data_IF_717129807548
#
_entry.id   IF_717129807548
#
_cell.length_a   1.000
_cell.length_b   1.000
_cell.length_c   1.000
_cell.angle_alpha   90.00
_cell.angle_beta   90.00
_cell.angle_gamma   90.00
#
_symmetry.space_group_name_H-M   'P 1'
#
loop_
_entity.id
_entity.type
_entity.pdbx_description
1 polymer ?
#
# COMPACT_ATOMS: atom_id res chain seq x y z
N UNK A 1 -14.89 19.51 1.90
CA UNK A 1 -14.20 18.68 2.12
C UNK A 1 -12.66 18.76 2.21
N UNK A 2 -12.16 17.72 3.79
CA UNK A 2 -10.98 17.58 4.11
C UNK A 2 -9.84 16.92 2.49
N UNK A 3 -8.66 17.81 2.51
CA UNK A 3 -7.71 17.22 1.27
C UNK A 3 -7.17 16.15 2.45
N UNK A 4 -7.25 14.61 1.93
CA UNK A 4 -6.24 13.89 2.07
C UNK A 4 -4.89 13.58 1.97
N UNK A 5 -4.58 13.87 0.64
CA UNK A 5 -3.05 14.08 -0.03
C UNK A 5 -3.51 15.12 -1.68
N UNK A 6 -2.14 16.11 -1.00
CA UNK A 6 -2.07 17.08 -1.41
C UNK A 6 -0.62 16.84 -2.36
N UNK A 7 -0.67 17.11 -3.45
CA UNK A 7 1.03 17.07 -4.43
C UNK A 7 0.32 18.78 -5.20
N UNK A 8 1.96 19.21 -5.35
CA UNK A 8 2.63 20.34 -5.69
C UNK A 8 3.67 20.52 -6.46
N UNK A 9 3.67 20.71 -7.83
CA UNK A 9 5.04 21.29 -8.45
C UNK A 9 5.57 19.78 -8.73
N UNK A 10 5.44 18.59 -8.41
CA UNK A 10 5.78 17.11 -8.32
C UNK A 10 6.67 16.74 -9.41
N UNK A 11 8.08 16.58 -9.47
CA UNK A 11 8.65 16.02 -10.75
C UNK A 11 9.75 14.79 -10.17
N UNK A 12 9.93 14.21 -11.35
CA UNK A 12 10.71 13.24 -10.93
C UNK A 12 10.98 12.54 -11.92
N UNK A 13 12.84 11.66 -11.93
CA UNK A 13 13.51 11.11 -12.87
C UNK A 13 13.81 9.59 -12.80
N UNK A 14 13.53 9.02 -13.84
CA UNK A 14 14.58 8.00 -13.66
C UNK A 14 16.36 8.10 -14.74
N UNK A 15 16.62 8.27 -13.65
CA UNK A 15 18.35 8.61 -14.67
C UNK A 15 18.31 9.80 -15.04
N UNK A 16 18.70 9.93 -16.13
CA UNK A 16 18.54 10.86 -17.27
C UNK A 16 17.22 11.41 -17.32
N UNK A 17 15.87 10.69 -17.59
CA UNK A 17 14.65 11.35 -18.20
C UNK A 17 13.96 11.34 -17.14
N UNK A 18 13.16 12.59 -17.44
CA UNK A 18 12.29 13.16 -16.54
C UNK A 18 10.80 12.37 -17.09
N UNK A 19 10.24 11.80 -15.72
CA UNK A 19 8.84 10.51 -15.87
C UNK A 19 7.93 11.41 -14.85
N UNK A 20 8.14 12.56 -14.15
CA UNK A 20 6.93 13.14 -14.08
C UNK A 20 7.71 14.88 -13.86
N UNK A 21 6.80 15.53 -14.65
CA UNK A 21 7.08 17.15 -14.50
C UNK A 21 5.69 17.66 -14.40
N UNK A 22 5.97 18.71 -12.89
CA UNK A 22 5.13 19.38 -12.61
C UNK A 22 4.30 18.96 -11.96
N UNK A 23 3.41 17.46 -11.91
CA UNK A 23 2.24 16.86 -11.09
C UNK A 23 1.81 17.78 -10.05
N UNK A 24 0.33 18.38 -10.65
CA UNK A 24 -0.50 19.08 -9.31
C UNK A 24 -1.93 18.25 -9.36
N UNK A 25 -2.01 17.82 -8.23
CA UNK A 25 -3.79 17.51 -8.01
C UNK A 25 -3.85 17.24 -6.35
N UNK A 26 -5.11 17.12 -5.99
CA UNK A 26 -5.96 17.09 -4.42
C UNK A 26 -6.50 15.99 -4.31
N UNK A 27 -6.31 14.93 -3.49
CA UNK A 27 -7.32 13.87 -2.95
C UNK A 27 -8.29 14.25 -2.06
N UNK A 28 -9.77 14.15 -2.09
CA UNK A 28 -10.53 14.19 -0.73
C UNK A 28 -10.96 12.93 0.05
N UNK A 29 -11.66 13.42 1.37
CA UNK A 29 -11.67 12.82 2.13
C UNK A 29 -13.28 11.81 1.28
N UNK A 30 -13.11 10.75 2.03
CA UNK A 30 -14.12 10.16 0.88
C UNK A 30 -14.59 9.93 -0.45
N UNK A 31 -14.01 9.88 -1.12
CA UNK A 31 -13.83 10.01 -2.84
C UNK A 31 -12.98 9.04 -3.58
N UNK A 32 -13.49 8.19 -4.18
CA UNK A 32 -12.13 7.06 -5.14
C UNK A 32 -11.57 7.71 -6.72
N UNK A 33 -10.06 7.65 -6.42
CA UNK A 33 -9.70 8.27 -7.53
C UNK A 33 -8.61 7.43 -8.53
N UNK A 34 -8.64 7.49 -9.92
CA UNK A 34 -8.13 6.49 -10.66
C UNK A 34 -6.60 7.58 -11.19
N UNK A 35 -5.91 7.03 -11.58
CA UNK A 35 -4.88 7.41 -11.93
C UNK A 35 -4.85 6.45 -13.20
N UNK A 36 -5.37 6.91 -14.40
CA UNK A 36 -5.22 6.49 -15.92
C UNK A 36 -4.16 7.16 -16.71
N UNK A 37 -3.91 6.14 -18.05
CA UNK A 37 -2.89 6.83 -18.67
C UNK A 37 -2.31 5.31 -19.52
N UNK A 38 -1.36 5.68 -20.76
CA UNK A 38 -0.78 4.73 -21.61
C UNK A 38 0.48 3.67 -20.09
N UNK A 39 0.45 2.69 -20.85
CA UNK A 39 1.99 2.02 -20.20
C UNK A 39 3.03 2.86 -20.60
N UNK A 40 3.82 3.03 -19.28
CA UNK A 40 4.83 3.93 -19.51
C UNK A 40 4.72 5.33 -19.31
N UNK A 41 3.90 5.71 -18.80
CA UNK A 41 3.10 7.35 -18.58
C UNK A 41 3.32 7.80 -17.10
N UNK A 42 3.99 7.10 -16.52
CA UNK A 42 4.70 7.33 -14.91
C UNK A 42 3.73 6.98 -13.77
N UNK A 43 2.51 6.37 -14.22
CA UNK A 43 1.31 6.09 -13.19
C UNK A 43 2.30 5.32 -11.82
N UNK A 44 3.35 4.40 -12.49
CA UNK A 44 3.96 3.74 -11.15
C UNK A 44 4.67 4.28 -10.48
N UNK A 45 5.31 5.15 -11.42
CA UNK A 45 6.49 6.23 -10.79
C UNK A 45 6.09 7.11 -9.59
N UNK A 46 4.52 7.42 -9.94
CA UNK A 46 3.64 8.50 -9.44
C UNK A 46 3.38 8.05 -7.81
N UNK A 47 3.33 6.99 -7.65
CA UNK A 47 2.48 5.90 -6.49
C UNK A 47 3.88 5.96 -5.75
N UNK A 48 4.71 5.82 -5.98
CA UNK A 48 6.12 5.36 -5.73
C UNK A 48 6.84 6.44 -4.72
N UNK A 49 7.05 7.70 -5.89
CA UNK A 49 7.07 8.97 -5.33
C UNK A 49 6.57 9.76 -4.15
N UNK A 50 5.26 9.10 -4.02
CA UNK A 50 4.30 9.79 -3.49
C UNK A 50 4.64 8.47 -2.13
N UNK A 51 4.57 7.32 -1.97
CA UNK A 51 5.53 6.34 -0.84
C UNK A 51 6.94 7.12 -0.89
N UNK A 52 7.68 7.71 -0.91
CA UNK A 52 8.87 7.95 -0.60
C UNK A 52 10.09 6.71 -1.02
N UNK A 53 9.13 5.67 -1.75
CA UNK A 53 9.97 4.71 -2.28
C UNK A 53 10.88 4.91 -4.05
N UNK A 54 10.23 6.08 -4.45
CA UNK A 54 11.58 6.90 -5.80
C UNK A 54 11.74 8.31 -5.18
N UNK A 55 13.10 8.88 -5.03
CA UNK A 55 12.85 10.24 -4.93
C UNK A 55 12.55 10.87 -6.04
N UNK A 56 12.22 12.06 -5.83
CA UNK A 56 11.42 13.30 -6.27
C UNK A 56 13.19 14.25 -6.34
N UNK A 57 12.45 15.29 -7.77
CA UNK A 57 13.55 16.23 -7.79
C UNK A 57 12.86 17.61 -7.53
N UNK A 58 11.72 18.03 -7.71
CA UNK A 58 11.08 19.28 -6.79
C UNK A 58 9.80 18.53 -6.52
N UNK A 59 9.04 19.78 -6.08
CA UNK A 59 7.82 19.36 -5.50
C UNK A 59 7.51 19.48 -3.80
N UNK A 60 6.51 19.18 -3.61
CA UNK A 60 5.73 18.58 -2.44
C UNK A 60 4.47 17.83 -2.18
N UNK A 61 4.88 16.72 -1.25
CA UNK A 61 4.08 15.52 -0.97
C UNK A 61 2.98 15.71 0.23
N UNK A 62 2.09 16.08 0.53
CA UNK A 62 1.42 16.06 1.99
C UNK A 62 -0.20 15.36 2.31
N UNK A 63 0.51 14.56 2.98
CA UNK A 63 -0.92 13.44 3.61
C UNK A 63 -1.29 13.86 5.08
N UNK A 64 -2.53 14.34 4.85
CA UNK A 64 -3.72 14.61 5.95
C UNK A 64 -2.85 16.10 6.88
N UNK A 65 -2.01 16.93 5.74
CA UNK A 65 -1.44 17.90 5.85
C UNK A 65 -0.10 17.79 6.58
N UNK A 66 0.28 16.54 6.51
CA UNK A 66 1.98 16.39 7.41
C UNK A 66 2.50 15.47 6.20
N UNK A 67 3.56 15.03 6.41
CA UNK A 67 4.67 14.81 5.21
C UNK A 67 3.80 12.99 5.59
N UNK A 68 4.68 12.06 4.42
CA UNK A 68 4.39 10.80 4.47
C UNK A 68 4.82 10.12 5.57
N UNK A 69 6.37 10.22 6.00
CA UNK A 69 6.76 9.82 7.40
C UNK A 69 6.22 9.66 8.39
N UNK A 70 5.71 10.65 8.43
CA UNK A 70 4.05 10.74 10.03
C UNK A 70 2.94 10.63 9.80
N UNK A 71 2.36 10.19 8.47
CA UNK A 71 1.44 9.79 7.84
C UNK A 71 1.28 8.59 7.55
N UNK A 72 2.43 8.02 7.73
CA UNK A 72 2.47 6.25 6.94
C UNK A 72 1.71 5.32 7.52
N UNK A 73 1.11 5.35 9.00
CA UNK A 73 0.23 4.23 9.63
C UNK A 73 -1.23 4.21 9.34
N UNK A 74 -1.58 6.20 8.10
CA UNK A 74 -2.84 6.13 8.24
C UNK A 74 -3.00 5.75 6.62
N UNK A 75 -1.70 5.26 6.17
CA UNK A 75 -1.41 5.05 4.46
C UNK A 75 -1.38 3.65 4.26
N UNK A 76 -2.29 3.17 3.57
CA UNK A 76 -2.15 1.41 3.41
C UNK A 76 -1.93 1.31 1.55
N UNK A 77 -0.75 0.60 1.33
CA UNK A 77 -0.49 0.07 -0.16
C UNK A 77 -0.62 -1.19 -0.36
N UNK A 78 -1.17 -1.19 -1.56
CA UNK A 78 -1.29 -2.70 -2.32
C UNK A 78 -0.70 -2.59 -3.58
N UNK A 79 0.59 -3.63 -3.10
CA UNK A 79 1.42 -3.77 -4.48
C UNK A 79 1.07 -3.92 -5.34
N UNK A 80 1.48 -3.97 -6.89
CA UNK A 80 0.93 -5.22 -7.90
C UNK A 80 1.88 -6.06 -7.92
N UNK A 81 1.03 -7.45 -8.24
CA UNK A 81 1.31 -8.33 -8.27
C UNK A 81 3.09 -8.76 -8.78
N UNK A 82 3.52 -8.13 -9.70
CA UNK A 82 4.44 -8.27 -10.86
C UNK A 82 5.66 -7.56 -9.48
N UNK A 83 5.79 -7.17 -8.52
CA UNK A 83 6.68 -6.67 -7.16
C UNK A 83 6.90 -7.42 -6.15
N UNK A 84 5.97 -8.84 -6.13
CA UNK A 84 6.17 -9.18 -4.87
C UNK A 84 6.92 -10.37 -5.25
N UNK A 85 7.84 -11.04 -4.15
CA UNK A 85 8.34 -12.28 -4.19
C UNK A 85 7.50 -13.42 -3.89
N UNK A 86 6.52 -14.07 -4.65
CA UNK A 86 5.58 -15.04 -4.29
C UNK A 86 6.43 -16.26 -3.81
N UNK A 87 7.76 -16.85 -4.13
CA UNK A 87 8.09 -18.02 -3.84
C UNK A 87 8.50 -17.95 -2.00
N UNK A 88 8.27 -16.94 -1.19
CA UNK A 88 8.95 -16.62 0.10
C UNK A 88 8.20 -17.69 0.70
N UNK A 89 8.70 -18.12 1.91
CA UNK A 89 7.93 -19.54 2.37
C UNK A 89 6.88 -18.75 3.37
N UNK A 90 6.01 -18.49 3.36
CA UNK A 90 4.84 -17.96 4.35
C UNK A 90 3.40 -18.19 3.59
N UNK A 91 2.87 -18.39 4.85
CA UNK A 91 1.03 -18.36 4.23
C UNK A 91 0.80 -17.72 4.17
N UNK A 92 -1.14 -17.52 4.45
CA UNK A 92 -1.68 -16.20 3.90
C UNK A 92 -2.15 -15.61 5.35
N UNK A 93 -2.03 -16.66 6.36
CA UNK A 93 -2.32 -15.69 7.80
C UNK A 93 -1.05 -14.82 7.71
N UNK A 94 -0.08 -14.80 7.86
CA UNK A 94 1.33 -14.57 8.34
C UNK A 94 1.36 -13.05 7.09
N UNK A 95 1.33 -13.08 6.29
CA UNK A 95 1.24 -11.71 5.28
C UNK A 95 0.37 -11.07 5.41
N UNK A 96 -0.90 -11.61 6.23
CA UNK A 96 -1.58 -10.56 6.89
C UNK A 96 -1.43 -9.72 8.39
N UNK A 97 -1.27 -11.10 8.91
CA UNK A 97 0.12 -10.19 9.86
C UNK A 97 1.01 -9.15 10.19
N UNK A 98 1.64 -9.40 8.77
CA UNK A 98 2.46 -8.18 9.04
C UNK A 98 2.06 -7.34 8.33
N UNK A 99 0.83 -6.80 8.00
CA UNK A 99 0.18 -5.62 8.23
C UNK A 99 -0.19 -5.19 9.36
N UNK A 100 -0.08 -5.69 10.46
CA UNK A 100 -0.06 -4.98 11.75
C UNK A 100 1.19 -5.03 12.37
N UNK A 101 2.45 -4.86 11.67
CA UNK A 101 3.37 -4.62 12.18
C UNK A 101 3.91 -3.23 13.16
N UNK A 102 3.26 -2.47 12.12
CA UNK A 102 3.33 -0.74 12.13
C UNK A 102 2.55 -0.93 13.90
N UNK A 103 1.59 -1.28 13.89
CA UNK A 103 0.95 -1.31 15.21
C UNK A 103 1.07 -2.14 16.77
N UNK A 104 2.03 -3.59 16.16
CA UNK A 104 2.70 -4.04 17.13
C UNK A 104 3.86 -3.79 17.84
N UNK A 105 4.86 -2.97 16.90
CA UNK A 105 6.12 -2.47 17.16
C UNK A 105 7.00 -3.68 17.00
N UNK A 106 8.30 -3.31 16.76
CA UNK A 106 9.45 -3.67 16.33
C UNK A 106 9.88 -4.99 17.45
N UNK A 107 9.70 -4.23 18.56
CA UNK A 107 10.58 -5.46 19.62
C UNK A 107 9.02 -6.53 20.28
N UNK A 108 8.20 -6.24 20.02
CA UNK A 108 7.01 -6.93 20.60
C UNK A 108 6.36 -8.32 19.34
N UNK A 109 5.92 -9.11 20.49
CA UNK A 109 5.26 -10.42 19.83
C UNK A 109 3.88 -10.17 19.46
N UNK A 110 3.86 -11.26 18.26
CA UNK A 110 2.20 -10.72 17.68
C UNK A 110 1.33 -11.60 18.84
N UNK A 111 0.44 -10.83 19.58
CA UNK A 111 -0.45 -11.26 20.15
C UNK A 111 -1.90 -12.51 19.66
N UNK A 112 -2.49 -13.10 20.70
CA UNK A 112 -3.97 -13.80 20.00
C UNK A 112 -4.62 -12.60 19.19
N UNK A 113 -4.90 -11.63 19.73
CA UNK A 113 -5.85 -10.59 19.25
C UNK A 113 -5.50 -9.73 17.73
N UNK A 114 -4.09 -9.81 17.17
CA UNK A 114 -3.05 -9.96 16.13
C UNK A 114 -3.78 -10.92 14.88
N UNK A 115 -3.92 -12.06 15.49
CA UNK A 115 -4.28 -13.75 14.38
C UNK A 115 -5.21 -13.58 14.55
N UNK A 116 -6.62 -12.80 15.37
CA UNK A 116 -7.54 -12.64 15.17
C UNK A 116 -8.26 -11.65 14.23
N UNK A 117 -7.68 -10.49 14.57
CA UNK A 117 -7.80 -9.28 13.30
C UNK A 117 -7.40 -9.62 12.30
N UNK A 118 -5.92 -10.46 11.93
CA UNK A 118 -5.68 -10.85 10.64
C UNK A 118 -6.79 -11.78 9.64
N UNK A 119 -7.54 -13.03 10.75
CA UNK A 119 -8.33 -14.27 10.51
C UNK A 119 -9.39 -13.10 9.82
N UNK A 120 -10.05 -12.24 10.82
CA UNK A 120 -11.25 -11.55 10.42
C UNK A 120 -10.87 -10.99 8.89
N UNK A 121 -9.65 -10.18 8.49
CA UNK A 121 -9.40 -9.88 7.39
C UNK A 121 -9.83 -10.94 6.48
N UNK A 122 -8.99 -11.15 6.47
CA UNK A 122 -9.01 -12.77 5.58
C UNK A 122 -10.64 -13.00 5.08
N UNK A 123 -11.24 -13.36 6.41
CA UNK A 123 -12.61 -13.76 5.88
C UNK A 123 -13.72 -12.89 5.46
N UNK A 124 -12.84 -11.79 5.52
CA UNK A 124 -13.76 -10.29 4.89
C UNK A 124 -13.49 -10.37 3.16
N UNK A 125 -12.13 -11.23 2.80
CA UNK A 125 -11.41 -11.40 1.77
C UNK A 125 -12.62 -12.95 0.90
N UNK A 126 -13.07 -13.59 1.55
CA UNK A 126 -13.12 -15.04 1.62
C UNK A 126 -12.18 -15.62 1.64
N UNK A 127 -11.27 -15.57 2.47
CA UNK A 127 -10.28 -15.98 2.26
C UNK A 127 -9.80 -16.86 3.53
N UNK A 128 -10.45 -16.74 4.23
CA UNK A 128 -10.59 -17.92 5.61
C UNK A 128 -9.67 -19.09 5.44
N UNK A 129 -10.38 -20.31 4.53
CA UNK A 129 -10.07 -21.33 4.82
C UNK A 129 -9.09 -21.41 3.63
N UNK A 130 -8.09 -20.25 3.42
CA UNK A 130 -6.59 -20.16 2.89
C UNK A 130 -5.88 -19.59 3.84
N UNK A 131 -5.92 -19.89 5.40
CA UNK A 131 -4.94 -19.11 5.91
C UNK A 131 -3.73 -19.88 6.39
N UNK A 132 -3.79 -20.68 6.35
CA UNK A 132 -2.62 -21.78 6.24
C UNK A 132 -1.95 -22.37 5.22
N UNK A 133 -2.86 -21.59 4.04
CA UNK A 133 -1.72 -22.15 2.76
C UNK A 133 -1.08 -21.27 2.31
N UNK A 134 0.36 -21.64 1.97
CA UNK A 134 1.32 -20.98 1.47
C UNK A 134 0.82 -20.12 0.14
N UNK A 135 1.67 -18.82 0.32
CA UNK A 135 1.35 -17.70 -0.47
C UNK A 135 1.73 -18.23 -2.10
N UNK A 136 2.70 -18.91 -2.24
CA UNK A 136 2.66 -19.60 -3.49
C UNK A 136 2.15 -20.50 -3.87
N UNK A 137 1.43 -20.99 -3.34
CA UNK A 137 -0.15 -22.39 -3.91
C UNK A 137 -1.59 -21.63 -4.18
N UNK A 138 -2.07 -19.74 -3.84
CA UNK A 138 -2.55 -19.47 -4.28
C UNK A 138 -2.78 -19.04 -6.07
N UNK A 139 -3.76 -19.33 -6.07
CA UNK A 139 -3.72 -18.51 -7.74
C UNK A 139 -4.01 -16.92 -7.50
N UNK A 140 -3.69 -16.52 -9.10
CA UNK A 140 -3.48 -15.06 -9.10
C UNK A 140 -4.23 -14.15 -8.12
N UNK A 141 -5.86 -14.70 -8.54
CA UNK A 141 -6.71 -13.95 -7.52
C UNK A 141 -6.80 -13.85 -6.33
N UNK A 142 -6.26 -15.22 -5.98
CA UNK A 142 -6.72 -15.44 -4.52
C UNK A 142 -5.28 -14.95 -3.76
N UNK A 143 -4.17 -14.55 -4.31
CA UNK A 143 -2.94 -13.80 -3.63
C UNK A 143 -3.10 -12.55 -3.63
N UNK A 144 -3.76 -11.71 -4.68
CA UNK A 144 -4.24 -10.30 -4.50
C UNK A 144 -5.59 -10.32 -3.34
N UNK A 145 -6.10 -10.87 -3.22
CA UNK A 145 -7.48 -10.69 -1.74
C UNK A 145 -6.47 -10.95 -0.94
N UNK A 146 -5.44 -11.47 -0.82
CA UNK A 146 -4.86 -11.80 0.62
C UNK A 146 -3.81 -10.60 0.84
N UNK A 147 -2.99 -9.90 -0.44
CA UNK A 147 -2.64 -8.77 0.24
C UNK A 147 -3.47 -7.16 0.29
N UNK A 148 -4.43 -7.42 -0.05
CA UNK A 148 -5.93 -6.35 -0.06
C UNK A 148 -6.34 -7.07 1.28
N UNK A 149 -6.54 -8.47 1.93
CA UNK A 149 -6.88 -8.05 3.25
C UNK A 149 -5.54 -7.78 4.62
N UNK A 150 -4.29 -8.03 3.60
CA UNK A 150 -3.19 -6.99 4.48
C UNK A 150 -3.19 -5.68 4.56
N UNK A 151 -3.81 -5.32 3.60
CA UNK A 151 -3.72 -3.57 3.37
C UNK A 151 -5.14 -2.97 4.57
N UNK A 152 -5.83 -3.78 4.43
CA UNK A 152 -7.50 -3.48 5.35
C UNK A 152 -7.13 -3.77 6.97
N UNK A 153 -6.27 -4.91 6.97
CA UNK A 153 -5.75 -5.05 8.31
C UNK A 153 -4.91 -4.05 9.14
N UNK A 154 -4.63 -2.89 8.25
CA UNK A 154 -3.35 -1.83 8.81
C UNK A 154 -4.95 -1.05 9.41
N UNK A 155 -5.87 -0.78 9.32
CA UNK A 155 -6.81 0.12 9.05
C UNK A 155 -6.89 1.75 8.69
N UNK A 156 -6.15 1.60 7.43
CA UNK A 156 -5.36 2.81 7.07
C UNK A 156 -6.99 3.84 6.67
N UNK A 157 -6.19 5.34 6.63
CA UNK A 157 -7.87 6.62 6.35
C UNK A 157 -7.45 6.57 4.48
N UNK A 158 -6.32 6.14 4.37
CA UNK A 158 -5.88 6.21 2.82
C UNK A 158 -5.41 4.84 2.28
N UNK A 159 -5.88 4.32 1.35
CA UNK A 159 -5.56 3.13 0.64
C UNK A 159 -5.40 3.83 -1.03
#
# INVERSE_FOLDING_TARGET
MDIVLQVSGLSASYLKNRVLDDVNFNIHAGTMTGIVGPNGAGKSTLLKVLLELHPRLSGTVEFFGTTYRKAKSRVGYVPQRGSVDWDFPTNSLDVVMMGLYGQIGWLKWPRRRHKELAMAALDKMGMADYAERQISQLSGGQQQRVFLARALVQDADLY
#
